data_IF_484036907413
#
_entry.id   IF_484036907413
#
_cell.length_a   1.000
_cell.length_b   1.000
_cell.length_c   1.000
_cell.angle_alpha   90.00
_cell.angle_beta   90.00
_cell.angle_gamma   90.00
#
_symmetry.space_group_name_H-M   'P 1'
#
loop_
_entity.id
_entity.type
_entity.pdbx_description
1 polymer ?
#
# COMPACT_ATOMS: atom_id res chain seq x y z
N UNK A 1 -5.49 39.44 -8.88
CA UNK A 1 -5.25 38.18 -10.03
C UNK A 1 -3.81 37.38 -9.89
N UNK A 2 -3.17 36.91 -8.93
CA UNK A 2 -1.52 36.32 -9.11
C UNK A 2 -1.96 35.23 -8.55
N UNK A 3 -0.89 34.11 -9.34
CA UNK A 3 -1.24 32.82 -9.09
C UNK A 3 -0.91 32.00 -8.24
N UNK A 4 -1.31 31.41 -7.20
CA UNK A 4 -0.97 30.54 -5.98
C UNK A 4 -0.66 29.27 -7.06
N UNK A 5 0.70 29.48 -7.45
CA UNK A 5 1.50 28.26 -7.82
C UNK A 5 1.96 27.66 -6.94
N UNK A 6 1.13 27.23 -5.62
CA UNK A 6 1.60 26.32 -4.06
C UNK A 6 1.18 25.02 -4.46
N UNK A 7 1.10 24.61 -5.37
CA UNK A 7 0.15 23.20 -5.81
C UNK A 7 2.07 22.78 -6.38
N UNK A 8 2.81 22.51 -5.63
CA UNK A 8 3.88 21.28 -6.35
C UNK A 8 4.96 20.88 -4.95
N UNK A 9 3.93 20.26 -3.53
CA UNK A 9 4.54 19.34 -2.80
C UNK A 9 4.54 18.07 -3.60
N UNK A 10 5.53 17.20 -4.54
CA UNK A 10 5.69 16.38 -4.63
C UNK A 10 4.94 15.00 -3.44
N UNK A 11 4.02 14.80 -3.54
CA UNK A 11 3.86 13.80 -2.29
C UNK A 11 4.46 12.42 -2.41
N UNK A 12 5.61 12.53 -1.82
CA UNK A 12 6.35 11.14 -2.04
C UNK A 12 5.85 10.04 -0.84
N UNK A 13 5.20 8.77 -1.63
CA UNK A 13 4.55 7.87 -1.19
C UNK A 13 5.87 6.87 -0.98
N UNK A 14 6.06 6.68 0.29
CA UNK A 14 6.62 5.48 1.09
C UNK A 14 5.92 4.24 1.02
N UNK A 15 6.26 3.30 0.13
CA UNK A 15 5.90 1.95 -0.03
C UNK A 15 6.73 1.06 0.99
N UNK A 16 6.84 0.38 1.37
CA UNK A 16 7.47 -0.91 2.04
C UNK A 16 7.10 -2.56 1.18
N UNK A 17 8.23 -3.18 0.72
CA UNK A 17 8.33 -4.35 -0.18
C UNK A 17 8.91 -5.35 1.07
N UNK A 18 7.74 -6.11 1.03
CA UNK A 18 7.56 -7.21 2.47
C UNK A 18 7.19 -8.68 1.32
N UNK A 19 7.89 -9.95 1.82
CA UNK A 19 7.78 -11.24 1.33
C UNK A 19 6.72 -11.86 2.09
N UNK A 20 5.92 -12.04 2.22
CA UNK A 20 5.03 -13.12 2.75
C UNK A 20 5.73 -14.46 2.97
N UNK A 21 5.18 -15.27 3.92
CA UNK A 21 5.26 -17.10 4.09
C UNK A 21 7.28 -17.55 3.39
N UNK A 22 8.33 -16.05 3.66
CA UNK A 22 9.87 -16.56 3.76
C UNK A 22 9.98 -17.72 4.83
N UNK A 23 11.11 -18.54 4.30
CA UNK A 23 11.81 -19.66 4.98
C UNK A 23 13.37 -19.01 4.95
N UNK A 24 13.77 -19.18 6.27
CA UNK A 24 15.42 -18.40 6.06
C UNK A 24 15.70 -17.32 5.66
N UNK A 25 14.93 -16.51 5.79
CA UNK A 25 14.92 -15.60 4.22
C UNK A 25 14.80 -15.20 3.04
N UNK A 26 14.51 -16.34 2.85
CA UNK A 26 14.81 -17.04 1.27
C UNK A 26 13.16 -17.05 0.84
N UNK A 27 12.76 -16.67 -0.63
CA UNK A 27 11.58 -16.94 -1.70
C UNK A 27 10.50 -16.25 -0.50
N UNK A 28 9.15 -17.13 -0.78
CA UNK A 28 7.74 -16.24 -0.16
C UNK A 28 7.43 -15.08 -1.65
N UNK A 29 6.42 -14.86 -1.44
CA UNK A 29 5.47 -14.14 -1.77
C UNK A 29 5.49 -12.20 -1.55
N UNK A 30 6.32 -11.92 -2.63
CA UNK A 30 6.00 -10.05 -2.57
C UNK A 30 5.00 -9.17 -2.65
N UNK A 31 4.77 -8.23 -1.46
CA UNK A 31 3.87 -7.17 -1.42
C UNK A 31 4.04 -5.82 -1.44
N UNK A 32 3.59 -4.52 -1.87
CA UNK A 32 3.75 -3.83 -1.46
C UNK A 32 2.88 -3.26 -0.51
N UNK A 33 3.26 -2.68 0.68
CA UNK A 33 2.52 -2.34 1.69
C UNK A 33 2.92 -0.44 1.78
N UNK A 34 1.73 0.12 1.65
CA UNK A 34 1.40 1.63 2.01
C UNK A 34 0.52 2.21 3.54
N UNK A 35 1.59 2.57 4.44
CA UNK A 35 1.21 2.91 5.57
C UNK A 35 0.17 4.38 5.75
N UNK A 36 -0.56 4.90 6.22
CA UNK A 36 -1.04 5.48 6.21
C UNK A 36 -1.05 6.88 5.63
N UNK A 37 -1.13 6.29 3.87
CA UNK A 37 -1.48 7.23 3.19
C UNK A 37 -2.43 8.55 3.11
N UNK A 38 -1.99 9.44 2.65
CA UNK A 38 -3.49 10.73 2.57
C UNK A 38 -4.09 9.93 1.31
N UNK A 39 -5.27 10.69 1.93
CA UNK A 39 -6.38 10.12 0.34
C UNK A 39 -6.36 10.16 -0.62
N UNK A 40 -6.14 9.09 -1.47
CA UNK A 40 -5.63 8.43 -3.19
C UNK A 40 -6.83 8.26 -3.66
N UNK A 41 -6.81 8.69 -5.09
CA UNK A 41 -7.65 8.08 -5.49
C UNK A 41 -8.00 6.63 -5.94
N UNK A 42 -8.67 6.30 -6.86
CA UNK A 42 -8.38 4.72 -7.18
C UNK A 42 -7.38 4.65 -8.04
N UNK A 43 -7.29 5.54 -9.01
CA UNK A 43 -6.25 5.58 -10.24
C UNK A 43 -4.78 6.21 -9.74
N UNK A 44 -4.64 6.24 -8.58
CA UNK A 44 -3.75 7.00 -7.90
C UNK A 44 -3.14 5.43 -7.39
N UNK A 45 -3.95 4.69 -6.57
CA UNK A 45 -3.70 3.59 -5.84
C UNK A 45 -3.25 2.70 -6.84
N UNK A 46 -3.63 2.35 -8.01
CA UNK A 46 -3.21 1.70 -9.65
C UNK A 46 -1.99 2.28 -9.89
N UNK A 47 -1.72 3.08 -10.00
CA UNK A 47 -0.49 3.89 -10.51
C UNK A 47 0.65 3.50 -9.51
N UNK A 48 0.08 3.71 -8.63
CA UNK A 48 1.60 2.86 -7.22
C UNK A 48 1.89 1.90 -7.68
N UNK A 49 0.52 0.83 -7.21
CA UNK A 49 0.46 -0.54 -7.73
C UNK A 49 1.49 -1.43 -8.84
N UNK A 50 1.05 -0.46 -9.91
CA UNK A 50 1.52 -0.43 -11.27
C UNK A 50 3.35 -0.38 -10.86
N UNK A 51 3.70 0.81 -10.21
CA UNK A 51 5.22 1.30 -9.80
C UNK A 51 5.82 0.02 -9.19
N UNK A 52 5.14 -0.26 -8.17
CA UNK A 52 5.62 -1.26 -7.50
C UNK A 52 5.77 -2.66 -8.19
N UNK A 53 4.51 -2.84 -8.89
CA UNK A 53 5.35 -3.96 -9.63
C UNK A 53 5.44 -5.13 -9.43
N UNK A 54 4.45 -5.74 -8.08
CA UNK A 54 4.10 -6.97 -7.40
C UNK A 54 2.59 -7.20 -7.99
N UNK A 55 2.27 -8.32 -7.33
CA UNK A 55 0.95 -8.62 -7.39
C UNK A 55 0.14 -8.63 -7.06
N UNK A 56 0.45 -7.66 -5.80
CA UNK A 56 -0.48 -6.78 -5.43
C UNK A 56 0.17 -5.51 -4.12
N UNK A 57 -0.34 -4.19 -3.95
CA UNK A 57 -0.04 -3.33 -2.92
C UNK A 57 -1.40 -3.16 -2.15
N UNK A 58 -0.81 -3.40 -0.92
CA UNK A 58 -2.44 -3.28 0.27
C UNK A 58 -1.78 -1.56 0.68
N UNK A 59 -2.53 -0.86 1.21
CA UNK A 59 -2.93 0.19 1.16
C UNK A 59 -3.78 0.60 2.44
N UNK A 60 -2.54 0.72 3.90
CA UNK A 60 -3.33 0.49 5.11
C UNK A 60 -4.13 2.14 5.76
N UNK A 61 -5.55 2.44 6.44
CA UNK A 61 -5.93 3.43 6.99
C UNK A 61 -6.00 3.09 8.58
N UNK A 62 -5.85 3.94 9.25
CA UNK A 62 -6.69 3.92 10.76
C UNK A 62 -8.35 3.93 10.20
N UNK A 63 -9.19 2.84 10.75
CA UNK A 63 -9.71 2.75 11.09
C UNK A 63 -10.85 3.52 12.07
N UNK A 64 -11.77 4.14 11.79
CA UNK A 64 -13.08 5.03 12.78
C UNK A 64 -13.69 3.96 13.76
N UNK A 65 -13.88 2.69 13.43
CA UNK A 65 -14.55 1.63 14.25
C UNK A 65 -13.66 0.57 14.47
N UNK A 66 -12.53 0.51 13.35
CA UNK A 66 -11.67 -0.36 13.59
C UNK A 66 -10.54 -0.49 13.90
N UNK A 67 -9.37 -1.30 14.27
CA UNK A 67 -8.00 -1.01 14.42
C UNK A 67 -7.45 -0.39 12.96
N UNK A 68 -7.56 -1.03 11.89
CA UNK A 68 -7.38 -0.71 10.80
C UNK A 68 -8.24 -0.92 9.24
N UNK A 69 -8.26 -0.43 8.65
CA UNK A 69 -8.87 -0.48 7.21
C UNK A 69 -7.75 -1.02 6.22
N UNK A 70 -8.17 -1.88 5.35
CA UNK A 70 -7.01 -2.00 4.02
C UNK A 70 -7.91 -2.40 2.89
N UNK A 71 -7.14 -1.66 1.99
CA UNK A 71 -7.43 -1.44 0.49
C UNK A 71 -6.36 -2.57 0.00
N UNK A 72 -6.98 -3.30 -1.13
CA UNK A 72 -5.83 -4.13 -1.97
C UNK A 72 -6.11 -3.75 -3.21
N UNK A 73 -4.71 -3.86 -4.29
CA UNK A 73 -4.76 -3.07 -5.41
C UNK A 73 -3.87 -4.62 -6.26
N UNK A 74 -4.09 -4.35 -7.40
CA UNK A 74 -3.22 -4.78 -8.11
C UNK A 74 -2.77 -3.80 -9.63
N UNK A 75 -2.01 -3.84 -10.55
CA UNK A 75 -1.69 -3.36 -11.75
C UNK A 75 -3.12 -2.79 -12.49
N UNK A 76 -4.66 -3.54 -12.39
CA UNK A 76 -5.45 -3.55 -13.12
C UNK A 76 -6.38 -2.96 -12.22
N UNK A 77 -6.84 -2.86 -10.98
CA UNK A 77 -7.94 -2.67 -10.38
C UNK A 77 -7.74 -3.14 -8.59
N UNK A 78 -8.97 -3.19 -8.51
CA UNK A 78 -9.58 -3.10 -6.34
C UNK A 78 -9.60 -4.30 -6.65
N UNK A 79 -9.16 -5.25 -5.52
CA UNK A 79 -9.36 -6.84 -5.10
C UNK A 79 -9.87 -6.79 -3.89
N UNK A 80 -11.21 -7.81 -3.28
CA UNK A 80 -11.88 -7.78 -2.31
C UNK A 80 -10.87 -8.15 -1.40
N UNK A 81 -10.05 -9.22 -1.71
CA UNK A 81 -9.17 -9.80 -0.18
C UNK A 81 -8.04 -10.16 -1.13
N UNK A 82 -7.01 -10.34 0.04
CA UNK A 82 -5.74 -10.99 -0.44
C UNK A 82 -5.04 -11.19 0.75
N UNK A 83 -4.89 -12.61 0.82
CA UNK A 83 -4.25 -13.54 2.15
C UNK A 83 -2.72 -13.11 2.54
N UNK A 84 -1.89 -13.04 1.53
CA UNK A 84 -0.34 -12.75 2.10
C UNK A 84 -0.08 -11.28 2.19
N UNK A 85 -1.23 -10.60 1.04
CA UNK A 85 -0.60 -9.28 2.04
C UNK A 85 -1.16 -8.41 3.02
N UNK A 86 -2.43 -9.32 3.47
CA UNK A 86 -3.10 -9.20 4.80
C UNK A 86 -1.68 -9.66 5.58
N UNK A 87 -1.24 -10.74 5.61
CA UNK A 87 0.13 -11.34 6.61
C UNK A 87 1.46 -9.93 6.20
N UNK A 88 1.59 -9.77 4.81
CA UNK A 88 2.43 -8.37 4.95
C UNK A 88 2.50 -7.12 5.91
N UNK A 89 0.83 -6.72 5.75
CA UNK A 89 0.41 -5.41 6.41
C UNK A 89 0.80 -5.93 8.24
N UNK A 90 0.48 -7.05 8.57
CA UNK A 90 0.63 -7.16 10.27
C UNK A 90 2.38 -7.03 10.30
N UNK A 91 2.82 -8.03 9.33
CA UNK A 91 3.96 -7.78 10.27
C UNK A 91 4.82 -6.82 10.47
N UNK A 92 4.68 -5.66 9.52
CA UNK A 92 5.49 -4.04 9.61
C UNK A 92 4.21 -3.24 10.65
N UNK A 93 2.81 -3.76 10.97
CA UNK A 93 2.09 -3.01 11.64
C UNK A 93 2.17 -3.33 13.07
N UNK A 94 2.07 -4.08 12.97
CA UNK A 94 2.58 -4.95 14.59
C UNK A 94 4.01 -4.85 15.05
N UNK A 95 4.73 -4.23 14.78
CA UNK A 95 6.56 -4.31 14.84
C UNK A 95 6.64 -2.94 15.21
N UNK A 96 5.79 -1.82 14.88
CA UNK A 96 5.99 -0.51 14.95
C UNK A 96 5.19 0.08 16.60
#
# INVERSE_FOLDING_TARGET
>A
MQNQVAQSMKNSIKVYLVNSFTRDHCGGNPAGVVLNPPKLTTEQKIAIAQQVGFSETAFVYSGDDTDFKVDFFTAEGEVDFCGHATLAVFFHSVIA
#
